data_IF_131542681973
#
_entry.id   IF_131542681973
#
_cell.length_a   1.000
_cell.length_b   1.000
_cell.length_c   1.000
_cell.angle_alpha   90.00
_cell.angle_beta   90.00
_cell.angle_gamma   90.00
#
_symmetry.space_group_name_H-M   'P 1'
#
loop_
_entity.id
_entity.type
_entity.pdbx_description
1 polymer ?
#
# COMPACT_ATOMS: atom_id res chain seq x y z
N UNK A 1 0.18 -11.12 -11.26
CA UNK A 1 -0.29 -9.77 -10.79
C UNK A 1 0.34 -9.22 -9.18
N UNK A 2 0.39 -8.34 -9.16
CA UNK A 2 0.98 -7.72 -7.64
C UNK A 2 -0.07 -7.14 -7.03
N UNK A 3 -0.39 -7.73 -5.52
CA UNK A 3 -1.47 -6.60 -5.02
C UNK A 3 -0.68 -5.88 -4.21
N UNK A 4 -1.10 -4.36 -3.94
CA UNK A 4 -0.37 -3.91 -2.81
C UNK A 4 -1.36 -3.22 -1.77
N UNK A 5 -1.48 -3.69 -0.76
CA UNK A 5 -2.03 -2.61 0.38
C UNK A 5 -0.97 -2.27 1.57
N UNK A 6 -1.40 -0.77 1.23
CA UNK A 6 -0.73 0.42 1.98
C UNK A 6 -2.23 1.14 2.78
N UNK A 7 -1.12 1.05 3.95
CA UNK A 7 -1.67 2.17 5.50
C UNK A 7 -0.84 3.33 5.57
N UNK A 8 -1.81 4.06 5.85
CA UNK A 8 -1.46 5.65 5.76
C UNK A 8 -1.46 5.40 7.79
N UNK A 9 -0.04 6.50 8.20
CA UNK A 9 -0.49 6.75 9.35
C UNK A 9 -0.76 7.60 9.87
N UNK A 10 -2.04 8.75 8.67
CA UNK A 10 -2.92 9.85 8.82
C UNK A 10 -4.08 9.14 10.03
N UNK A 11 -4.48 9.56 10.94
CA UNK A 11 -4.74 9.81 11.51
C UNK A 11 -6.23 10.16 12.12
N UNK A 12 -7.60 10.46 11.74
CA UNK A 12 -8.44 11.40 11.81
C UNK A 12 -9.86 11.17 11.87
N UNK A 13 -10.64 11.72 12.24
CA UNK A 13 -12.09 11.43 12.30
C UNK A 13 -12.47 11.74 10.53
N UNK A 14 -12.69 10.41 9.99
CA UNK A 14 -13.40 10.19 8.69
C UNK A 14 -13.29 11.72 7.64
N UNK A 15 -12.35 12.59 7.32
CA UNK A 15 -12.60 13.72 6.31
C UNK A 15 -12.17 13.41 5.29
N UNK A 16 -12.65 13.78 4.14
CA UNK A 16 -12.47 13.01 2.63
C UNK A 16 -10.87 13.41 2.13
N UNK A 17 -10.82 14.99 2.79
CA UNK A 17 -9.05 15.82 2.78
C UNK A 17 -8.43 14.26 3.65
N UNK A 18 -7.91 13.98 4.43
CA UNK A 18 -6.98 12.54 4.97
C UNK A 18 -7.13 11.07 3.68
N UNK A 19 -8.08 10.77 3.14
CA UNK A 19 -7.90 10.38 2.32
C UNK A 19 -7.30 10.62 1.27
N UNK A 20 -7.78 11.41 0.41
CA UNK A 20 -6.55 12.38 -0.23
C UNK A 20 -5.19 12.53 -0.42
N UNK A 21 -4.89 12.63 0.83
CA UNK A 21 -3.52 13.10 1.13
C UNK A 21 -2.96 11.72 1.08
N UNK A 22 -3.51 10.95 2.01
CA UNK A 22 -2.72 9.39 1.53
C UNK A 22 -2.84 8.62 0.10
N UNK A 23 -4.00 8.86 -0.54
CA UNK A 23 -3.62 8.86 -1.61
C UNK A 23 -2.87 8.76 -2.80
N UNK A 24 -2.72 10.39 -2.50
CA UNK A 24 -1.48 11.08 -3.20
C UNK A 24 -0.22 10.62 -2.76
N UNK A 25 0.20 10.35 -1.61
CA UNK A 25 1.35 9.78 -1.29
C UNK A 25 1.68 8.25 -1.42
N UNK A 26 0.55 7.68 -1.67
CA UNK A 26 0.71 6.28 -1.94
C UNK A 26 0.57 6.49 -4.34
N UNK A 27 0.45 7.28 -4.73
CA UNK A 27 0.45 7.27 -6.27
C UNK A 27 2.07 7.63 -6.14
N UNK A 28 2.13 8.63 -5.17
CA UNK A 28 3.92 9.22 -5.42
C UNK A 28 4.82 7.71 -5.47
N UNK A 29 4.47 7.41 -4.01
CA UNK A 29 5.15 5.97 -3.95
C UNK A 29 5.41 4.89 -4.78
N UNK A 30 4.15 5.34 -6.11
CA UNK A 30 4.31 4.49 -7.33
C UNK A 30 4.73 4.70 -8.24
N UNK A 31 4.71 6.19 -8.61
CA UNK A 31 5.69 6.81 -9.60
C UNK A 31 6.97 6.73 -9.07
N UNK A 32 7.53 7.06 -8.18
CA UNK A 32 8.88 6.48 -7.80
C UNK A 32 9.53 5.62 -7.94
N UNK A 33 8.69 4.01 -7.69
CA UNK A 33 9.21 3.01 -8.15
C UNK A 33 9.09 2.83 -9.42
N UNK A 34 8.41 3.44 -10.38
CA UNK A 34 8.21 3.35 -12.05
C UNK A 34 8.88 3.97 -12.32
N UNK A 35 9.63 5.07 -11.66
CA UNK A 35 10.66 5.84 -12.73
C UNK A 35 11.82 4.89 -12.04
N UNK A 36 12.05 4.75 -11.22
CA UNK A 36 13.36 3.76 -10.61
C UNK A 36 13.38 2.99 -11.43
N UNK A 37 12.27 1.87 -11.86
CA UNK A 37 12.22 0.57 -12.78
C UNK A 37 12.55 0.80 -14.06
N UNK A 38 12.34 2.38 -14.63
CA UNK A 38 12.23 2.63 -16.17
C UNK A 38 10.74 2.15 -17.00
N UNK A 39 9.81 1.80 -15.77
CA UNK A 39 8.58 1.34 -16.48
C UNK A 39 7.83 3.01 -16.51
N UNK A 40 6.68 2.55 -17.36
CA UNK A 40 5.29 3.58 -16.86
C UNK A 40 3.87 3.03 -16.42
N UNK A 41 3.62 3.70 -15.05
CA UNK A 41 2.37 2.72 -14.74
C UNK A 41 1.08 3.91 -15.46
N UNK A 42 0.09 2.69 -15.56
CA UNK A 42 -1.36 3.92 -16.47
C UNK A 42 -2.14 2.63 -16.43
N UNK A 43 -4.00 3.40 -16.50
CA UNK A 43 -4.77 2.05 -16.22
C UNK A 43 -4.77 0.92 -16.53
N UNK A 44 -4.03 0.80 -17.57
CA UNK A 44 -3.90 -0.76 -18.62
C UNK A 44 -3.03 -1.88 -17.55
N UNK A 45 -2.29 -1.35 -16.32
CA UNK A 45 -1.12 -1.92 -15.60
C UNK A 45 -0.63 -1.76 -13.82
N UNK A 46 -1.53 -0.38 -13.90
CA UNK A 46 -2.05 -0.01 -12.39
C UNK A 46 -3.71 0.18 -12.04
N UNK A 47 -3.63 -0.12 -11.05
CA UNK A 47 -5.22 -0.03 -10.66
C UNK A 47 -5.64 -0.53 -9.51
N UNK A 48 -6.31 1.12 -8.94
CA UNK A 48 -6.75 0.95 -7.52
C UNK A 48 -7.77 -0.04 -7.40
N UNK A 49 -8.07 -0.76 -6.79
CA UNK A 49 -8.87 -1.65 -6.25
C UNK A 49 -10.06 -1.36 -5.16
N UNK A 50 -9.45 -0.69 -4.04
CA UNK A 50 -10.93 -1.00 -2.99
C UNK A 50 -9.66 0.09 -1.98
N UNK A 51 -10.29 1.34 -1.50
CA UNK A 51 -10.10 1.96 -0.55
C UNK A 51 -10.98 1.86 0.33
N UNK A 52 -10.29 1.75 2.21
CA UNK A 52 -10.98 1.44 3.26
C UNK A 52 -10.55 2.99 4.53
N UNK A 53 -11.19 3.15 5.11
CA UNK A 53 -11.08 3.90 6.14
C UNK A 53 -11.29 3.03 7.30
N UNK A 54 -10.70 2.34 8.50
CA UNK A 54 -10.47 1.99 9.95
C UNK A 54 -10.53 3.02 10.96
N UNK A 55 -10.55 4.19 10.54
CA UNK A 55 -9.46 4.97 11.67
C UNK A 55 -8.72 5.32 10.62
N UNK A 56 -8.04 4.65 9.62
CA UNK A 56 -6.72 4.87 8.92
C UNK A 56 -7.08 4.79 7.81
N UNK A 57 -6.86 5.76 6.73
CA UNK A 57 -6.72 4.94 5.51
C UNK A 57 -5.65 4.22 4.92
N UNK A 58 -6.56 3.14 4.26
CA UNK A 58 -5.83 1.78 3.82
C UNK A 58 -6.84 2.22 2.12
N UNK A 59 -5.49 1.35 1.28
CA UNK A 59 -5.62 1.44 -0.16
C UNK A 59 -5.32 0.30 -0.18
N UNK A 60 -5.85 -0.35 -1.36
CA UNK A 60 -5.54 -1.66 -2.36
C UNK A 60 -4.86 -1.72 -3.87
N UNK A 61 -3.92 -2.01 -4.42
CA UNK A 61 -3.44 -1.98 -5.71
C UNK A 61 -2.92 -2.52 -6.21
N UNK A 62 -3.72 -2.90 -7.68
CA UNK A 62 -2.95 -3.83 -8.61
C UNK A 62 -2.25 -3.52 -9.76
N UNK A 63 -0.83 -4.62 -9.42
CA UNK A 63 0.26 -4.10 -10.59
C UNK A 63 0.24 -5.35 -11.83
N UNK A 64 0.06 -4.69 -13.12
CA UNK A 64 0.35 -5.48 -13.79
C UNK A 64 1.89 -5.81 -14.80
N UNK A 65 2.74 -6.62 -15.08
CA UNK A 65 4.13 -6.26 -15.50
C UNK A 65 5.02 -5.94 -14.50
N UNK A 66 4.75 -6.25 -13.57
CA UNK A 66 5.95 -5.73 -12.34
C UNK A 66 6.45 -7.12 -11.67
N UNK A 67 7.79 -7.01 -11.55
CA UNK A 67 8.79 -7.97 -10.66
C UNK A 67 8.33 -8.00 -9.48
N UNK A 68 8.22 -8.67 -8.60
CA UNK A 68 7.97 -8.75 -7.53
C UNK A 68 9.55 -8.77 -6.70
N UNK A 69 10.27 -9.25 -6.95
CA UNK A 69 11.66 -9.50 -6.04
C UNK A 69 11.64 -7.45 -6.42
N UNK A 70 11.94 -7.01 -7.17
CA UNK A 70 12.25 -5.47 -7.72
C UNK A 70 11.27 -4.70 -6.57
N UNK A 71 9.92 -4.76 -6.96
CA UNK A 71 9.16 -3.98 -5.93
C UNK A 71 9.16 -4.87 -4.73
N UNK A 72 9.79 -5.88 -4.11
CA UNK A 72 10.00 -5.97 -2.69
C UNK A 72 11.26 -5.42 -2.16
N UNK A 73 12.23 -5.02 -3.00
CA UNK A 73 13.43 -4.63 -2.72
C UNK A 73 13.59 -3.21 -2.54
N UNK A 74 12.61 -2.73 -3.44
CA UNK A 74 12.11 -1.32 -3.43
C UNK A 74 11.52 -0.88 -2.16
N UNK A 75 10.27 -1.35 -1.89
CA UNK A 75 9.98 -1.44 -0.31
C UNK A 75 10.71 -1.33 0.50
N UNK A 76 11.46 -2.15 0.05
CA UNK A 76 12.34 -2.59 2.04
C UNK A 76 13.43 -1.06 1.98
N UNK A 77 13.62 -0.39 0.59
CA UNK A 77 14.29 0.78 0.97
C UNK A 77 13.93 2.11 0.74
N UNK A 78 12.20 2.10 1.24
CA UNK A 78 11.54 3.20 1.10
C UNK A 78 11.57 4.29 2.14
N UNK A 79 11.66 5.39 2.65
CA UNK A 79 11.76 5.89 3.70
C UNK A 79 9.96 6.42 3.54
N UNK A 80 9.94 5.54 5.16
CA UNK A 80 8.31 5.28 5.12
C UNK A 80 7.82 6.61 5.54
N UNK A 81 9.04 7.65 6.60
CA UNK A 81 8.04 9.21 6.68
C UNK A 81 8.01 9.66 5.76
N UNK A 82 8.39 9.44 4.18
CA UNK A 82 8.20 10.71 3.36
C UNK A 82 6.71 10.05 2.47
N UNK A 83 5.95 9.24 2.73
CA UNK A 83 4.79 8.67 2.08
C UNK A 83 3.67 8.20 3.11
N UNK A 84 4.20 8.49 4.41
CA UNK A 84 3.39 8.53 5.53
C UNK A 84 2.58 7.00 5.93
N UNK A 85 3.80 6.50 5.78
CA UNK A 85 3.66 5.00 5.24
C UNK A 85 3.53 4.32 6.85
N UNK A 86 2.66 3.29 7.31
CA UNK A 86 2.21 2.70 8.38
C UNK A 86 2.57 1.18 8.39
N UNK A 87 2.14 0.64 7.21
CA UNK A 87 2.07 -0.74 6.52
C UNK A 87 2.22 -0.55 5.21
N UNK A 88 2.86 -1.88 4.69
CA UNK A 88 2.72 -2.48 3.49
C UNK A 88 2.17 -4.17 3.20
N UNK A 89 1.37 -4.51 2.77
CA UNK A 89 1.16 -5.60 2.47
C UNK A 89 0.99 -5.84 0.79
N UNK A 90 1.99 -6.64 0.51
CA UNK A 90 2.23 -7.07 -1.41
C UNK A 90 1.82 -8.76 -0.59
N UNK A 91 1.08 -9.08 -1.91
CA UNK A 91 0.88 -10.55 -2.81
C UNK A 91 1.17 -10.10 -4.26
N UNK A 92 1.85 -11.37 -4.51
CA UNK A 92 2.67 -11.73 -5.33
C UNK A 92 2.25 -13.19 -5.74
N UNK A 93 1.10 -13.77 -6.10
CA UNK A 93 0.95 -15.09 -6.54
C UNK A 93 0.01 -15.46 -5.16
N UNK A 94 0.90 -16.58 -5.24
CA UNK A 94 0.87 -17.61 -3.75
C UNK A 94 1.61 -16.82 -3.00
N UNK A 95 2.97 -15.94 -2.97
CA UNK A 95 3.66 -15.51 -2.07
C UNK A 95 2.94 -13.95 -1.97
N UNK A 96 2.97 -13.80 0.26
CA UNK A 96 2.84 -12.91 0.53
C UNK A 96 4.13 -12.04 1.19
N UNK A 97 4.20 -10.94 1.29
CA UNK A 97 5.29 -10.32 2.54
C UNK A 97 4.42 -9.00 2.69
N UNK A 98 5.21 -8.83 3.80
CA UNK A 98 4.69 -7.67 4.69
C UNK A 98 5.85 -6.45 5.39
N UNK A 99 5.02 -5.10 5.49
CA UNK A 99 6.83 -4.52 5.96
C UNK A 99 5.98 -3.48 7.08
N UNK A 100 6.70 -3.52 7.76
CA UNK A 100 6.16 -2.42 9.14
C UNK A 100 7.02 -1.59 8.93
N UNK A 101 6.50 -0.32 8.37
CA UNK A 101 7.19 1.44 7.91
C UNK A 101 6.90 1.52 9.16
N UNK A 102 6.16 1.88 9.78
CA UNK A 102 5.92 2.49 11.08
C UNK A 102 6.98 1.86 12.35
N UNK A 103 7.04 2.60 13.55
CA UNK A 103 7.58 2.18 14.79
C UNK A 103 6.94 0.94 15.23
N UNK A 104 5.43 0.80 15.22
CA UNK A 104 4.60 -0.10 15.77
C UNK A 104 3.86 -0.10 14.75
N UNK A 105 3.52 -1.27 14.02
CA UNK A 105 2.34 -1.65 13.22
C UNK A 105 1.79 -2.74 14.02
N UNK A 106 0.21 -2.80 13.93
CA UNK A 106 -0.82 -4.29 14.37
C UNK A 106 -1.26 -4.60 12.94
N UNK A 107 -0.82 -5.45 12.31
CA UNK A 107 -1.31 -6.59 11.13
C UNK A 107 -2.54 -6.22 10.95
N UNK A 108 -3.32 -7.35 12.26
CA UNK A 108 -4.57 -7.21 12.69
C UNK A 108 -5.59 -6.18 12.55
N UNK A 109 -5.20 -4.92 12.66
CA UNK A 109 -5.63 -3.76 12.76
C UNK A 109 -5.98 -3.28 11.30
N UNK A 110 -5.48 -3.82 9.96
CA UNK A 110 -5.47 -3.41 8.19
C UNK A 110 -6.13 -4.17 7.23
N UNK A 111 -6.34 -5.56 8.46
CA UNK A 111 -7.23 -7.01 7.68
C UNK A 111 -8.41 -7.06 8.18
N UNK A 112 -9.40 -6.71 7.40
CA UNK A 112 -11.38 -6.98 8.00
C UNK A 112 -10.71 -8.73 8.48
N UNK A 113 -11.21 -8.51 9.84
CA UNK A 113 -11.22 -9.92 10.99
C UNK A 113 -12.02 -10.96 9.65
N UNK A 114 -11.84 -11.65 9.13
CA UNK A 114 -12.85 -12.80 8.95
C UNK A 114 -13.84 -12.99 10.34
N UNK A 115 -14.72 -12.39 10.73
CA UNK A 115 -15.19 -12.63 11.76
C UNK A 115 -15.62 -14.22 11.71
N UNK A 116 -14.83 -14.90 13.19
CA UNK A 116 -14.92 -15.70 13.47
C UNK A 116 -16.19 -16.39 14.25
N UNK A 117 -17.23 -16.81 13.57
CA UNK A 117 -18.14 -17.45 14.18
C UNK A 117 -17.31 -18.77 14.43
N UNK A 118 -16.73 -18.89 16.16
CA UNK A 118 -16.41 -19.87 16.46
C UNK A 118 -17.95 -20.13 17.65
#
# INVERSE_FOLDING_TARGET
>A
MVEVTLTSEYHGYHTEDINSYALDDFHDLFDEFAQQQGIRLHRGNFREITTFNYGLPVAKYGLRGVNCEQFRQFLSGVKAQKYHLQYAAVRCGPMTFSFCMAFSCTPENFFPQRNGTG
#
